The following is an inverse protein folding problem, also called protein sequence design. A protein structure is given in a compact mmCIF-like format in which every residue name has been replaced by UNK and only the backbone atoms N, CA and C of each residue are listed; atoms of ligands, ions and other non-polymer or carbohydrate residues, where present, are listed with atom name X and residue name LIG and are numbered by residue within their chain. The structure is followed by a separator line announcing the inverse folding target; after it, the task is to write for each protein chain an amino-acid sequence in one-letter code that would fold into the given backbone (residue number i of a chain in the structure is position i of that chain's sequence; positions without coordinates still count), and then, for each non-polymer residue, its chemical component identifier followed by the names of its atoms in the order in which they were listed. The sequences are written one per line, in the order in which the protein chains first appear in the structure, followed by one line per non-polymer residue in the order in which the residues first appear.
data_IF_680293408151
#
_entry.id   IF_680293408151
#
_cell.length_a   1.000
_cell.length_b   1.000
_cell.length_c   1.000
_cell.angle_alpha   90.00
_cell.angle_beta   90.00
_cell.angle_gamma   90.00
#
_symmetry.space_group_name_H-M   'P 1'
#
loop_
_entity.id
_entity.type
_entity.pdbx_description
1 polymer ?
#
# COMPACT_ATOMS: atom_id res chain seq x y z
N UNK A 1 6.05 -25.17 -7.88
CA UNK A 1 4.80 -23.96 -8.56
C UNK A 1 5.05 -22.42 -8.00
N UNK A 2 4.85 -21.35 -8.67
CA UNK A 2 5.50 -20.42 -8.78
C UNK A 2 4.35 -19.31 -8.07
N UNK A 3 4.33 -19.57 -6.39
CA UNK A 3 3.91 -18.77 -5.70
C UNK A 3 4.59 -17.91 -4.76
N UNK A 4 4.26 -17.11 -3.88
CA UNK A 4 5.04 -16.45 -2.31
C UNK A 4 3.98 -16.26 -1.78
N UNK A 5 4.28 -16.67 -0.67
CA UNK A 5 3.40 -16.10 0.52
C UNK A 5 3.34 -15.10 1.42
N UNK A 6 1.80 -14.02 1.36
CA UNK A 6 1.88 -12.43 1.89
C UNK A 6 1.34 -12.80 3.14
N UNK A 7 2.30 -12.26 3.98
CA UNK A 7 1.15 -11.40 5.24
C UNK A 7 1.71 -10.02 5.48
N UNK A 8 0.36 -9.55 5.25
CA UNK A 8 0.04 -8.45 5.25
C UNK A 8 -0.31 -7.73 7.11
N UNK A 9 0.63 -7.09 8.01
CA UNK A 9 0.35 -7.02 8.79
C UNK A 9 0.04 -5.42 9.98
N UNK A 10 -0.42 -4.88 10.36
CA UNK A 10 -0.46 -3.56 11.06
C UNK A 10 -0.38 -3.92 12.29
N UNK A 11 -0.69 -2.66 13.77
CA UNK A 11 -0.41 -2.44 14.80
C UNK A 11 -1.79 -3.19 15.41
N UNK A 12 -2.72 -3.04 14.33
CA UNK A 12 -4.32 -3.49 14.84
C UNK A 12 -4.70 -5.09 14.53
N UNK A 13 -4.01 -5.83 13.46
CA UNK A 13 -3.79 -6.96 13.76
C UNK A 13 -3.60 -7.27 12.09
N UNK A 14 -3.58 -8.89 11.87
CA UNK A 14 -3.53 -8.95 10.02
C UNK A 14 -4.69 -9.04 9.19
N UNK A 15 -4.48 -8.18 8.06
CA UNK A 15 -5.25 -7.24 7.55
C UNK A 15 -5.29 -9.01 5.73
N UNK A 16 -4.27 -9.48 5.60
CA UNK A 16 -3.87 -10.04 4.72
C UNK A 16 -3.00 -11.20 4.96
N UNK A 17 -3.59 -12.54 4.52
CA UNK A 17 -2.90 -13.72 4.92
C UNK A 17 -3.43 -14.81 3.66
N UNK A 18 -2.17 -14.69 3.16
CA UNK A 18 -2.52 -15.53 1.80
C UNK A 18 -1.34 -15.47 0.31
N UNK A 19 -1.34 -16.72 -0.62
CA UNK A 19 -0.05 -16.75 -1.18
C UNK A 19 -0.84 -16.16 -2.37
N UNK A 20 0.68 -15.47 -3.40
CA UNK A 20 0.31 -14.77 -4.29
C UNK A 20 1.39 -15.06 -5.67
N UNK A 21 1.15 -15.15 -6.64
CA UNK A 21 1.99 -14.90 -8.15
C UNK A 21 3.09 -13.63 -8.05
N UNK A 22 2.36 -12.50 -7.81
CA UNK A 22 2.85 -11.54 -7.98
C UNK A 22 3.04 -10.14 -6.85
N UNK A 23 3.58 -9.29 -6.19
CA UNK A 23 3.52 -8.60 -5.46
C UNK A 23 4.34 -7.07 -5.83
N UNK A 24 3.33 -5.75 -5.63
CA UNK A 24 3.91 -4.47 -5.58
C UNK A 24 3.24 -3.91 -4.87
N UNK A 25 4.73 -3.58 -4.35
CA UNK A 25 4.81 -2.21 -3.35
C UNK A 25 5.65 -1.07 -3.04
N UNK A 26 5.33 -0.17 -2.07
CA UNK A 26 5.64 1.43 -2.31
C UNK A 26 6.99 1.74 -1.72
N UNK A 27 8.28 0.71 -1.98
CA UNK A 27 9.04 1.38 -1.45
C UNK A 27 9.92 2.36 -1.26
N UNK A 28 10.63 2.85 -0.59
CA UNK A 28 11.32 3.97 -0.40
C UNK A 28 11.82 4.79 -1.88
N UNK A 29 12.76 3.84 -2.59
CA UNK A 29 13.17 4.28 -3.77
C UNK A 29 12.45 4.19 -5.03
N UNK A 30 11.16 3.75 -4.99
CA UNK A 30 10.01 3.62 -5.86
C UNK A 30 9.17 2.37 -5.81
N UNK A 31 8.47 2.11 -6.57
CA UNK A 31 7.87 0.63 -6.48
C UNK A 31 8.59 -0.15 -6.70
N UNK A 32 8.13 -1.49 -6.04
CA UNK A 32 9.13 -2.76 -6.15
C UNK A 32 8.07 -3.68 -6.51
N UNK A 33 7.85 -4.92 -7.27
CA UNK A 33 7.72 -6.08 -8.01
C UNK A 33 8.37 -7.18 -7.74
N UNK A 34 7.94 -8.07 -6.57
CA UNK A 34 8.26 -9.29 -6.59
C UNK A 34 7.57 -10.51 -7.02
N UNK A 35 8.98 -11.37 -7.45
CA UNK A 35 7.89 -12.60 -8.08
C UNK A 35 8.60 -13.67 -6.56
N UNK A 36 7.88 -14.74 -6.85
CA UNK A 36 8.50 -16.02 -6.26
C UNK A 36 9.60 -16.03 -6.58
N UNK A 37 10.65 -16.86 -5.28
CA UNK A 37 12.41 -16.74 -5.15
C UNK A 37 12.71 -15.57 -5.64
N UNK A 38 12.15 -14.42 -4.92
CA UNK A 38 12.88 -13.03 -5.29
C UNK A 38 13.94 -13.39 -4.05
N UNK A 39 15.07 -12.90 -4.36
CA UNK A 39 16.13 -12.20 -3.46
C UNK A 39 15.57 -11.97 -2.40
N UNK A 40 16.51 -12.11 -1.38
CA UNK A 40 15.95 -11.41 0.88
C UNK A 40 16.17 -9.71 -0.37
N UNK A 41 15.34 -8.75 0.88
CA UNK A 41 15.15 -7.58 0.93
C UNK A 41 14.60 -7.35 1.78
N UNK A 42 14.67 -6.13 2.37
CA UNK A 42 14.69 -5.17 3.50
C UNK A 42 14.50 -3.74 3.23
N UNK A 43 13.57 -3.62 3.43
CA UNK A 43 13.66 -1.89 2.52
C UNK A 43 11.95 -0.97 3.34
N UNK A 44 12.11 0.01 3.46
CA UNK A 44 11.02 0.94 4.38
C UNK A 44 10.23 0.90 3.13
N UNK A 45 8.70 0.88 3.64
CA UNK A 45 7.57 1.81 2.64
C UNK A 45 7.19 3.22 2.96
N UNK A 46 6.70 3.68 1.51
CA UNK A 46 6.15 5.29 1.51
C UNK A 46 4.31 4.81 1.76
N UNK A 47 3.84 5.56 2.53
CA UNK A 47 2.26 5.45 1.93
C UNK A 47 2.17 5.67 0.78
N UNK A 48 1.02 4.31 1.06
CA UNK A 48 1.05 4.01 -1.25
C UNK A 48 -0.10 2.55 -0.85
N UNK A 49 -0.15 2.20 -2.37
CA UNK A 49 -0.68 0.97 -2.25
C UNK A 49 0.03 -0.04 -2.77
N UNK A 50 -0.24 -1.25 -2.17
CA UNK A 50 0.06 -2.67 -1.85
C UNK A 50 -1.13 -3.24 -2.92
N UNK A 51 -0.16 -3.72 -4.47
CA UNK A 51 -1.02 -4.28 -4.95
C UNK A 51 -0.43 -6.30 -4.90
N UNK A 52 -1.81 -7.09 -5.25
CA UNK A 52 -1.23 -8.54 -4.72
C UNK A 52 -2.04 -9.17 -5.89
N UNK A 53 -1.04 -10.01 -6.46
CA UNK A 53 -2.12 -10.61 -7.55
C UNK A 53 -2.35 -11.82 -7.14
N UNK A 54 -3.32 -12.72 -6.81
CA UNK A 54 -3.68 -13.89 -5.40
C UNK A 54 -2.91 -14.97 -7.14
N UNK A 55 -2.45 -15.81 -6.15
CA UNK A 55 -2.13 -17.47 -6.62
C UNK A 55 -3.67 -17.96 -6.83
N UNK A 56 -3.73 -18.91 -7.98
CA UNK A 56 -4.71 -19.73 -8.29
C UNK A 56 -4.28 -20.97 -9.31
N UNK A 57 -4.31 -22.06 -8.69
CA UNK A 57 -4.26 -22.97 -9.21
C UNK A 57 -5.09 -23.11 -10.91
N UNK A 58 -4.33 -23.66 -12.18
CA UNK A 58 -4.96 -24.04 -13.18
C UNK A 58 -4.89 -22.62 -13.65
N UNK A 59 -4.18 -21.78 -13.87
CA UNK A 59 -3.92 -20.48 -14.47
C UNK A 59 -5.25 -19.82 -14.86
N UNK A 60 -6.33 -19.28 -13.88
CA UNK A 60 -7.38 -18.65 -13.32
C UNK A 60 -6.98 -17.45 -13.40
N UNK A 61 -7.36 -16.17 -13.95
CA UNK A 61 -6.97 -14.73 -13.34
C UNK A 61 -8.49 -14.72 -12.01
N UNK A 62 -6.89 -14.49 -11.02
CA UNK A 62 -8.15 -13.88 -9.93
C UNK A 62 -8.44 -12.28 -10.08
N UNK A 63 -9.09 -11.83 -9.56
CA UNK A 63 -9.20 -10.25 -9.22
C UNK A 63 -7.98 -9.79 -8.45
N UNK A 64 -7.26 -8.89 -8.72
CA UNK A 64 -5.98 -8.34 -7.96
C UNK A 64 -6.82 -7.80 -7.29
N UNK A 65 -5.72 -7.54 -5.80
CA UNK A 65 -6.43 -7.29 -4.50
C UNK A 65 -5.45 -5.46 -4.16
N UNK A 66 -5.98 -4.63 -3.84
CA UNK A 66 -5.43 -3.92 -3.51
C UNK A 66 -5.80 -3.38 -1.92
N UNK A 67 -4.28 -2.75 -1.35
CA UNK A 67 -4.26 -2.51 0.15
C UNK A 67 -3.41 -0.82 0.05
N UNK A 68 -4.09 -0.58 1.15
CA UNK A 68 -3.33 0.91 1.41
C UNK A 68 -2.83 0.66 2.63
N UNK A 69 -1.33 1.00 2.73
CA UNK A 69 -0.33 1.52 4.06
C UNK A 69 -0.04 2.47 3.95
N UNK A 70 0.21 3.23 5.04
CA UNK A 70 0.69 4.08 5.95
C UNK A 70 1.91 4.63 6.01
N UNK A 71 3.25 3.27 5.67
CA UNK A 71 4.23 3.03 5.47
C UNK A 71 4.52 2.36 5.95
N UNK A 72 5.82 1.78 6.86
CA UNK A 72 6.14 0.67 7.70
C UNK A 72 7.37 0.08 6.65
N UNK A 73 7.67 -1.23 6.47
CA UNK A 73 8.63 -1.97 6.27
C UNK A 73 8.08 -3.47 5.80
N UNK A 74 9.18 -3.40 4.56
CA UNK A 74 8.85 -4.57 3.73
C UNK A 74 10.25 -5.58 4.40
N UNK A 75 9.87 -6.78 4.11
CA UNK A 75 10.44 -7.92 4.10
C UNK A 75 10.04 -8.63 3.48
N UNK A 76 11.52 -9.09 2.08
CA UNK A 76 11.23 -9.99 1.34
C UNK A 76 12.52 -11.39 1.48
N UNK A 77 11.63 -12.66 1.35
CA UNK A 77 12.48 -13.76 1.36
C UNK A 77 11.72 -14.49 -0.29
N UNK A 78 12.14 -16.07 -0.58
CA UNK A 78 12.38 -16.07 -1.96
C UNK A 78 10.87 -16.93 -1.21
N UNK A 79 10.60 -17.75 -0.31
CA UNK A 79 9.34 -17.89 0.28
C UNK A 79 8.01 -17.30 0.47
N UNK A 80 8.21 -15.99 1.06
CA UNK A 80 7.50 -15.33 2.00
C UNK A 80 7.42 -13.72 1.94
N UNK A 81 6.89 -12.97 1.29
CA UNK A 81 6.62 -11.89 1.54
C UNK A 81 6.13 -11.31 3.28
N UNK A 82 6.41 -10.78 4.19
CA UNK A 82 5.81 -9.65 5.25
C UNK A 82 5.69 -8.48 5.18
N UNK A 83 5.28 -7.97 5.54
CA UNK A 83 4.91 -6.31 5.07
C UNK A 83 3.82 -5.79 6.51
N UNK A 84 5.40 -5.36 7.32
CA UNK A 84 4.60 -4.69 8.68
C UNK A 84 4.37 -3.44 8.29
N UNK A 85 3.24 -2.81 8.22
CA UNK A 85 2.32 -1.53 8.06
C UNK A 85 2.30 -0.35 9.38
N UNK A 86 2.71 0.80 9.42
CA UNK A 86 1.94 1.69 10.71
C UNK A 86 0.48 1.53 10.53
N UNK A 87 -0.05 1.68 9.67
CA UNK A 87 -1.80 2.07 9.45
C UNK A 87 -1.72 0.72 8.09
N UNK A 88 -2.60 -0.01 7.92
CA UNK A 88 -2.97 -0.72 6.90
C UNK A 88 -4.56 -1.46 6.42
N UNK A 89 -5.15 -0.78 5.42
CA UNK A 89 -6.41 -0.82 5.17
C UNK A 89 -6.72 -1.98 3.76
N UNK A 90 -7.66 -2.40 3.55
CA UNK A 90 -8.18 -2.75 2.64
C UNK A 90 -8.91 -1.52 1.32
N UNK A 91 -8.13 -2.05 0.18
CA UNK A 91 -8.71 -0.74 -0.63
C UNK A 91 -10.59 -0.39 -0.88
N UNK A 92 -11.04 -1.49 -0.52
CA UNK A 92 -12.96 -1.24 -0.24
C UNK A 92 -13.10 -0.98 0.98
N UNK A 93 -12.05 -0.29 2.04
CA UNK A 93 -12.82 0.08 3.27
C UNK A 93 -12.40 1.70 2.88
N UNK A 94 -11.47 2.32 1.65
CA UNK A 94 -11.06 3.40 1.72
C UNK A 94 -12.08 4.46 1.39
N UNK A 95 -12.43 5.38 2.34
CA UNK A 95 -13.33 6.29 2.10
C UNK A 95 -12.63 7.84 1.30
N UNK A 96 -12.84 7.85 0.22
CA UNK A 96 -12.27 8.73 -0.46
C UNK A 96 -12.81 10.24 -0.60
N UNK A 97 -13.83 10.66 0.09
CA UNK A 97 -14.25 11.87 0.72
C UNK A 97 -13.95 12.25 1.75
N UNK A 98 -13.20 10.95 2.30
CA UNK A 98 -12.68 11.34 3.86
C UNK A 98 -10.80 11.52 3.57
N UNK A 99 -10.47 11.44 2.73
CA UNK A 99 -9.31 11.34 2.05
C UNK A 99 -9.20 12.74 1.80
N UNK A 100 -10.33 13.04 0.93
CA UNK A 100 -10.43 14.61 0.00
C UNK A 100 -9.80 15.72 0.85
N UNK A 101 -10.96 15.79 1.74
CA UNK A 101 -10.93 16.25 3.11
C UNK A 101 -9.80 16.72 3.91
N UNK A 102 -9.04 15.43 4.27
CA UNK A 102 -8.07 15.38 4.87
C UNK A 102 -6.74 16.36 4.13
N UNK A 103 -6.28 16.15 2.91
CA UNK A 103 -5.89 16.49 1.82
C UNK A 103 -5.90 17.87 2.07
N UNK A 104 -7.43 18.66 2.19
CA UNK A 104 -7.61 20.47 2.24
C UNK A 104 -6.91 20.80 3.48
N UNK A 105 -7.28 20.19 4.58
CA UNK A 105 -7.00 20.13 5.68
C UNK A 105 -5.42 19.99 5.77
N UNK A 106 -5.09 19.22 5.04
CA UNK A 106 -3.46 19.24 5.45
C UNK A 106 -2.75 20.78 4.70
N UNK A 107 -2.96 21.25 3.73
CA UNK A 107 -2.91 21.94 2.55
C UNK A 107 -2.96 23.33 3.42
N UNK A 108 -4.02 23.37 4.02
CA UNK A 108 -4.71 24.87 4.85
C UNK A 108 -3.40 25.01 5.87
N UNK A 109 -3.07 23.92 6.67
CA UNK A 109 -2.18 23.98 7.81
C UNK A 109 -0.89 24.25 7.29
N UNK A 110 -0.80 23.80 5.92
CA UNK A 110 0.90 24.33 5.10
C UNK A 110 0.70 25.48 4.55
N UNK A 111 0.37 25.89 4.52
CA UNK A 111 -0.04 27.83 4.07
C UNK A 111 -0.11 28.37 5.38
N UNK A 112 -0.40 28.44 6.30
CA UNK A 112 -0.72 28.55 7.59
C UNK A 112 0.77 29.18 8.38
N UNK A 113 1.95 28.04 8.21
CA UNK A 113 3.16 27.73 8.16
C UNK A 113 3.97 28.54 9.72
N UNK A 114 3.17 27.39 10.62
CA UNK A 114 2.66 27.90 12.45
C UNK A 114 3.85 27.24 13.32
N UNK A 115 4.35 26.37 12.92
CA UNK A 115 5.17 25.97 13.31
C UNK A 115 6.15 24.46 12.73
N UNK A 116 7.37 24.15 12.85
CA UNK A 116 8.05 22.99 12.27
C UNK A 116 7.25 21.70 12.23
N UNK A 117 7.05 21.61 13.71
CA UNK A 117 6.11 19.99 14.13
C UNK A 117 5.15 20.08 13.53
N UNK A 118 4.06 21.11 13.41
CA UNK A 118 3.09 21.29 12.68
C UNK A 118 2.93 21.39 11.32
N UNK A 119 4.14 21.94 10.32
CA UNK A 119 4.48 21.55 8.91
C UNK A 119 4.47 19.88 8.83
N UNK A 120 5.62 19.35 9.82
CA UNK A 120 5.54 18.48 9.31
C UNK A 120 4.87 17.06 9.45
N UNK A 121 3.98 17.18 10.37
CA UNK A 121 2.50 16.49 10.21
C UNK A 121 1.71 16.64 9.42
N UNK A 122 1.28 18.06 9.35
CA UNK A 122 0.52 18.64 7.95
C UNK A 122 1.10 17.87 6.66
N UNK A 123 2.13 17.49 6.26
CA UNK A 123 3.16 17.18 5.29
C UNK A 123 2.73 15.67 4.85
N UNK A 124 2.80 14.96 6.74
CA UNK A 124 2.76 13.46 6.50
C UNK A 124 1.35 13.33 6.13
N UNK A 125 0.25 13.59 6.48
CA UNK A 125 -1.22 13.54 6.31
C UNK A 125 -1.86 14.06 5.44
N UNK A 126 -0.90 15.43 4.33
CA UNK A 126 -0.59 15.17 2.49
C UNK A 126 -0.57 14.08 2.00
N UNK A 127 0.99 13.60 2.26
CA UNK A 127 1.43 12.33 1.91
C UNK A 127 0.39 11.15 1.92
N UNK A 128 -0.13 11.18 3.25
CA UNK A 128 -1.26 9.70 3.30
C UNK A 128 -2.46 10.01 2.25
N UNK A 129 -3.23 11.27 2.50
CA UNK A 129 -4.73 11.71 1.90
C UNK A 129 -4.05 11.31 0.20
N UNK A 130 -3.20 11.76 -0.17
CA UNK A 130 -2.50 11.83 -1.55
C UNK A 130 -2.40 10.62 -2.20
N UNK A 131 -1.92 9.74 -1.04
CA UNK A 131 -1.74 8.35 -1.59
C UNK A 131 -2.84 7.44 -1.58
N UNK A 132 -3.78 7.48 -0.51
CA UNK A 132 -5.37 7.17 -0.73
C UNK A 132 -6.19 7.23 -2.26
N UNK A 133 -6.01 8.57 -2.26
CA UNK A 133 -7.09 9.32 -3.37
C UNK A 133 -5.78 8.39 -5.08
N UNK A 134 -4.73 8.33 -4.89
CA UNK A 134 -3.97 7.85 -6.40
C UNK A 134 -3.79 6.43 -6.17
N UNK A 135 -4.49 6.07 -4.97
CA UNK A 135 -4.83 4.00 -4.97
C UNK A 135 -6.16 3.84 -5.55
N UNK A 136 -7.00 5.06 -5.06
CA UNK A 136 -8.30 4.58 -5.39
C UNK A 136 -8.79 5.28 -7.02
N UNK A 137 -7.95 6.00 -7.62
CA UNK A 137 -7.91 6.55 -8.97
C UNK A 137 -7.21 5.04 -9.66
N UNK A 138 -6.13 4.40 -9.28
CA UNK A 138 -5.85 3.25 -9.89
C UNK A 138 -6.73 2.04 -10.10
N UNK A 139 -8.01 2.07 -9.28
CA UNK A 139 -8.67 1.17 -8.73
C UNK A 139 -9.50 1.30 -9.99
N UNK A 140 -10.11 2.35 -9.75
CA UNK A 140 -11.30 2.58 -11.12
C UNK A 140 -10.55 3.12 -12.38
N UNK A 141 -9.01 3.31 -12.76
CA UNK A 141 -8.48 2.70 -13.75
C UNK A 141 -8.63 1.22 -14.48
N UNK A 142 -8.31 0.51 -13.65
CA UNK A 142 -8.03 -0.63 -13.58
C UNK A 142 -9.85 -1.70 -14.12
N UNK A 143 -10.84 -0.87 -13.21
CA UNK A 143 -12.10 -1.59 -13.57
C UNK A 143 -12.67 -1.38 -14.59
N UNK A 144 -11.90 0.10 -15.08
CA UNK A 144 -12.59 0.44 -17.17
C UNK A 144 -11.91 -0.31 -17.62
N UNK A 145 -10.71 -1.03 -17.85
CA UNK A 145 -9.74 -1.49 -18.95
C UNK A 145 -10.34 -3.39 -18.39
N UNK A 146 -11.05 -3.71 -17.94
CA UNK A 146 -11.85 -5.27 -18.27
C UNK A 146 -12.97 -4.92 -18.86
#
# INVERSE_FOLDING_TARGET
MNKIHVNIVSAEGEIFDGDAAMVFAPAQMGEVGIAPNHAPLLTGLKPGGVRVQPFVEGNEKADELFFYVSGGVLEVQPKKITILADTAMRAKDLDGAAAEEARRRAEDLLKERTSAVEVATAQAELAAAAAQLHLLEKIKKAAKTR
#
